data_IF_943737655869
#
_entry.id   IF_943737655869
#
_cell.length_a   1.000
_cell.length_b   1.000
_cell.length_c   1.000
_cell.angle_alpha   90.00
_cell.angle_beta   90.00
_cell.angle_gamma   90.00
#
_symmetry.space_group_name_H-M   'P 1'
#
loop_
_entity.id
_entity.type
_entity.pdbx_description
1 polymer ?
#
# COMPACT_ATOMS: atom_id res chain seq x y z
N UNK A 1 16.99 5.54 -3.27
CA UNK A 1 16.54 6.37 -2.59
C UNK A 1 14.72 6.16 -2.40
N UNK A 2 14.31 5.97 -1.68
CA UNK A 2 12.45 6.16 -1.16
C UNK A 2 11.62 7.69 -1.57
N UNK A 3 10.94 7.15 -2.20
CA UNK A 3 10.17 8.50 -1.99
C UNK A 3 9.95 9.85 -1.10
N UNK A 4 9.55 10.62 -0.41
CA UNK A 4 9.33 11.43 0.20
C UNK A 4 7.67 11.48 0.75
N UNK A 5 7.29 11.51 2.12
CA UNK A 5 5.96 11.05 2.18
C UNK A 5 5.08 12.10 1.69
N UNK A 6 5.67 13.30 1.18
CA UNK A 6 4.94 14.17 0.47
C UNK A 6 4.42 13.71 -0.99
N UNK A 7 5.42 13.33 -1.79
CA UNK A 7 5.78 12.45 -2.90
C UNK A 7 4.23 11.14 -3.17
N UNK A 8 4.73 10.24 -1.72
CA UNK A 8 4.14 9.33 -1.77
C UNK A 8 2.32 9.60 -1.26
N UNK A 9 2.08 10.53 -0.34
CA UNK A 9 1.07 11.03 -0.03
C UNK A 9 0.11 11.44 -1.37
N UNK A 10 0.87 12.68 -2.40
CA UNK A 10 0.27 12.78 -4.05
C UNK A 10 -0.29 11.74 -4.67
N UNK A 11 0.72 10.27 -4.72
CA UNK A 11 0.67 9.03 -5.72
C UNK A 11 -0.45 8.53 -5.11
N UNK A 12 -0.67 8.65 -3.39
CA UNK A 12 -2.25 8.15 -2.58
C UNK A 12 -3.21 8.81 -3.04
N UNK A 13 -3.18 9.93 -3.23
CA UNK A 13 -4.17 11.18 -3.87
C UNK A 13 -4.81 10.58 -5.09
N UNK A 14 -3.92 10.34 -5.72
CA UNK A 14 -3.71 10.40 -7.45
C UNK A 14 -4.07 9.04 -7.84
N UNK A 15 -4.26 8.14 -7.09
CA UNK A 15 -4.52 6.65 -7.57
C UNK A 15 -5.42 6.46 -8.13
N UNK A 16 -6.36 6.65 -8.05
CA UNK A 16 -7.56 5.96 -8.79
C UNK A 16 -7.71 6.60 -10.16
N UNK A 17 -7.31 8.26 -10.21
CA UNK A 17 -6.91 9.10 -11.75
C UNK A 17 -6.02 7.94 -12.58
N UNK A 18 -4.95 7.92 -11.83
CA UNK A 18 -3.72 7.09 -12.02
C UNK A 18 -4.32 5.80 -12.95
N UNK A 19 -4.77 4.71 -12.21
CA UNK A 19 -5.60 3.42 -12.71
C UNK A 19 -7.10 3.68 -14.15
N UNK A 20 -7.49 4.91 -14.00
CA UNK A 20 -8.38 5.33 -14.74
C UNK A 20 -8.26 5.49 -16.30
N UNK A 21 -6.37 6.57 -15.93
CA UNK A 21 -6.24 7.10 -17.60
C UNK A 21 -5.09 6.89 -17.78
N UNK A 22 -4.16 5.84 -17.22
CA UNK A 22 -2.56 5.20 -17.60
C UNK A 22 -3.11 3.88 -17.24
N UNK A 23 -2.66 3.06 -18.58
CA UNK A 23 -1.94 1.65 -18.51
C UNK A 23 -0.26 1.26 -18.23
N UNK A 24 -0.17 -0.19 -18.05
CA UNK A 24 1.18 -0.51 -17.71
C UNK A 24 2.25 0.54 -19.26
N UNK A 25 3.35 0.89 -18.70
CA UNK A 25 3.77 1.42 -19.82
C UNK A 25 3.97 2.50 -20.02
N UNK A 26 2.77 3.33 -19.85
CA UNK A 26 2.66 5.09 -19.67
C UNK A 26 3.51 5.91 -18.82
N UNK A 27 3.33 7.14 -19.17
CA UNK A 27 4.04 8.02 -18.28
C UNK A 27 2.61 8.54 -17.42
N UNK A 28 2.61 8.92 -15.83
CA UNK A 28 1.83 9.82 -15.26
C UNK A 28 2.57 11.10 -14.93
N UNK A 29 2.04 12.21 -14.64
CA UNK A 29 2.46 13.57 -14.27
C UNK A 29 1.48 13.93 -13.25
N UNK A 30 2.30 13.79 -11.99
CA UNK A 30 1.19 14.59 -11.31
C UNK A 30 1.23 15.89 -10.49
N UNK A 31 -0.27 16.09 -10.21
CA UNK A 31 -0.64 17.49 -10.04
C UNK A 31 -0.03 18.55 -9.87
N UNK A 32 0.56 18.51 -8.82
CA UNK A 32 0.67 19.20 -7.46
C UNK A 32 2.58 19.09 -7.64
N UNK A 33 3.12 18.17 -7.42
CA UNK A 33 4.51 18.31 -7.92
C UNK A 33 5.15 18.70 -9.65
N UNK A 34 3.97 17.64 -10.27
CA UNK A 34 4.80 17.48 -11.74
C UNK A 34 5.74 16.70 -11.68
N UNK A 35 5.69 15.60 -10.54
CA UNK A 35 7.17 14.70 -11.23
C UNK A 35 6.37 13.72 -11.97
N UNK A 36 7.17 12.88 -12.90
CA UNK A 36 6.49 12.66 -13.74
C UNK A 36 7.15 10.84 -13.19
N UNK A 37 6.39 9.96 -13.70
CA UNK A 37 6.22 8.55 -13.16
C UNK A 37 5.96 7.48 -14.20
N UNK A 38 6.32 6.41 -14.15
CA UNK A 38 6.41 5.38 -15.12
C UNK A 38 5.28 4.53 -14.92
N UNK A 39 4.11 4.35 -15.53
CA UNK A 39 3.38 3.14 -14.56
C UNK A 39 3.78 1.76 -15.00
N UNK A 40 4.16 0.80 -13.90
CA UNK A 40 4.99 -0.57 -13.93
C UNK A 40 3.68 -1.49 -14.44
N UNK A 41 2.43 -1.47 -13.23
CA UNK A 41 1.74 -2.51 -13.21
C UNK A 41 -0.07 -1.43 -12.43
N UNK A 42 -0.89 -1.85 -12.91
CA UNK A 42 -2.60 -1.69 -12.36
C UNK A 42 -3.11 -3.12 -12.29
N UNK A 43 -3.78 -2.71 -11.11
CA UNK A 43 -4.81 -3.63 -10.81
C UNK A 43 -6.05 -2.47 -10.52
N UNK A 44 -7.13 -2.88 -11.39
CA UNK A 44 -8.56 -2.04 -10.55
C UNK A 44 -9.67 -3.32 -10.94
N UNK A 45 -9.82 -3.77 -9.52
CA UNK A 45 -10.76 -4.96 -9.12
C UNK A 45 -11.39 -5.25 -7.88
N UNK A 46 -11.32 -5.97 -7.24
CA UNK A 46 -11.46 -5.46 -5.83
C UNK A 46 -10.96 -5.09 -4.95
N UNK A 47 -9.48 -5.23 -5.50
CA UNK A 47 -8.30 -3.99 -4.96
C UNK A 47 -8.08 -3.12 -5.74
N UNK A 48 -7.75 -1.94 -5.41
CA UNK A 48 -7.49 -1.16 -6.88
C UNK A 48 -5.76 -0.70 -5.96
N UNK A 49 -5.27 -0.91 -6.93
CA UNK A 49 -3.83 -0.62 -6.50
C UNK A 49 -3.02 0.03 -8.31
N UNK A 50 -1.65 0.63 -7.85
CA UNK A 50 -0.84 1.00 -8.75
C UNK A 50 0.77 1.13 -8.29
N UNK A 51 1.32 0.24 -9.36
CA UNK A 51 2.92 0.65 -8.78
C UNK A 51 3.74 1.30 -10.33
N UNK A 52 4.56 2.28 -9.24
CA UNK A 52 5.19 3.37 -10.66
C UNK A 52 6.56 3.53 -9.95
N UNK A 53 7.50 3.76 -10.93
CA UNK A 53 8.76 4.33 -10.68
C UNK A 53 9.08 5.98 -11.54
N UNK A 54 9.88 6.56 -10.38
CA UNK A 54 9.94 7.60 -10.71
C UNK A 54 11.12 8.25 -12.20
N UNK A 55 10.57 8.92 -12.79
CA UNK A 55 11.11 9.60 -14.02
C UNK A 55 12.04 10.71 -13.89
N UNK A 56 13.71 10.63 -13.59
CA UNK A 56 14.68 11.34 -13.18
C UNK A 56 15.77 11.32 -14.43
N UNK A 57 15.17 12.89 -14.67
CA UNK A 57 16.25 13.61 -15.87
C UNK A 57 16.16 12.67 -17.24
N UNK A 58 15.36 12.68 -17.59
CA UNK A 58 14.58 11.76 -18.29
C UNK A 58 14.52 10.30 -18.17
N UNK A 59 15.32 9.42 -17.35
CA UNK A 59 15.23 8.12 -16.96
C UNK A 59 14.58 7.40 -15.96
N UNK A 60 13.92 6.12 -16.31
CA UNK A 60 13.00 5.61 -14.95
C UNK A 60 14.17 5.10 -14.04
N UNK A 61 13.98 5.32 -12.64
CA UNK A 61 14.84 5.12 -11.45
C UNK A 61 14.06 3.67 -10.96
N UNK A 62 13.64 2.35 -11.14
CA UNK A 62 13.23 1.18 -10.80
C UNK A 62 13.75 1.21 -9.35
N UNK A 63 14.75 1.69 -8.98
CA UNK A 63 15.42 1.76 -7.57
C UNK A 63 14.55 2.16 -6.21
N UNK A 64 13.24 2.67 -6.94
CA UNK A 64 12.73 4.00 -6.17
C UNK A 64 11.03 3.61 -6.68
N UNK A 65 10.90 2.17 -7.24
CA UNK A 65 9.71 1.66 -7.28
C UNK A 65 8.72 1.71 -6.55
N UNK A 66 7.69 2.00 -6.16
CA UNK A 66 6.34 2.31 -5.20
C UNK A 66 5.34 2.07 -5.55
N UNK A 67 4.44 0.68 -4.87
CA UNK A 67 3.29 0.41 -4.83
C UNK A 67 2.28 1.37 -3.49
N UNK A 68 1.37 1.95 -4.32
CA UNK A 68 0.23 2.55 -3.72
C UNK A 68 -0.87 1.47 -3.78
N UNK A 69 -1.87 1.31 -3.03
CA UNK A 69 -3.54 1.36 -2.48
C UNK A 69 -4.22 1.62 -2.28
N UNK A 70 -5.11 1.68 -2.84
CA UNK A 70 -5.52 2.71 -2.33
C UNK A 70 -6.99 1.82 -1.52
N UNK A 71 -7.47 2.99 -0.66
CA UNK A 71 -8.39 2.53 0.57
C UNK A 71 -10.21 1.66 -0.30
N UNK A 72 -10.55 1.99 0.64
CA UNK A 72 -12.21 1.96 0.76
C UNK A 72 -12.62 2.73 -0.60
N UNK A 73 -13.27 1.93 -1.74
CA UNK A 73 -13.74 2.45 -2.75
C UNK A 73 -15.29 2.34 -2.86
N UNK A 74 -16.10 3.58 -2.66
CA UNK A 74 -17.30 2.94 -3.07
C UNK A 74 -17.97 3.53 -3.68
N UNK A 75 -17.78 4.11 -4.92
CA UNK A 75 -17.93 4.64 -6.14
C UNK A 75 -19.74 4.36 -6.52
N UNK A 76 -20.71 5.03 -6.23
CA UNK A 76 -22.27 4.96 -6.23
C UNK A 76 -22.62 3.87 -5.43
N UNK A 77 -22.51 3.71 -4.01
CA UNK A 77 -22.47 3.23 -2.99
C UNK A 77 -22.06 1.59 -2.76
N UNK A 78 -21.50 1.21 -3.49
CA UNK A 78 -21.23 -0.25 -3.82
C UNK A 78 -20.16 -0.66 -2.63
N UNK A 79 -20.23 -0.99 -1.70
CA UNK A 79 -19.16 -1.75 -0.50
C UNK A 79 -19.02 -2.95 -1.45
N UNK A 80 -17.47 -3.31 -1.59
CA UNK A 80 -17.14 -4.49 -2.01
C UNK A 80 -16.71 -5.23 -0.98
N UNK A 81 -16.42 -6.34 -1.06
CA UNK A 81 -16.34 -7.96 0.19
C UNK A 81 -15.05 -7.26 0.68
N UNK A 82 -14.00 -6.88 0.16
CA UNK A 82 -13.10 -6.28 1.50
C UNK A 82 -13.24 -5.58 2.27
N UNK A 83 -14.20 -4.63 2.11
CA UNK A 83 -14.54 -3.57 2.96
C UNK A 83 -15.12 -3.78 3.84
N UNK A 84 -16.02 -4.72 3.55
CA UNK A 84 -17.28 -5.82 4.49
C UNK A 84 -16.49 -6.92 5.54
N UNK A 85 -15.41 -7.56 4.81
CA UNK A 85 -14.58 -8.28 5.84
C UNK A 85 -13.57 -7.26 6.20
N UNK A 86 -12.89 -6.48 6.23
CA UNK A 86 -11.78 -5.78 6.86
C UNK A 86 -12.56 -4.85 7.88
N UNK A 87 -13.53 -4.25 7.36
CA UNK A 87 -14.46 -3.66 8.45
C UNK A 87 -15.24 -4.67 9.50
N UNK A 88 -15.29 -5.75 9.21
CA UNK A 88 -15.96 -6.92 10.45
C UNK A 88 -14.84 -7.73 10.94
N UNK A 89 -13.63 -7.61 10.70
CA UNK A 89 -12.12 -8.23 10.56
C UNK A 89 -11.92 -7.00 12.43
N UNK A 90 -11.85 -5.88 11.76
CA UNK A 90 -11.33 -4.83 12.59
C UNK A 90 -12.47 -4.35 13.96
N UNK A 91 -13.57 -4.28 13.67
CA UNK A 91 -14.84 -3.94 14.57
C UNK A 91 -15.10 -5.60 15.83
N UNK A 92 -15.02 -6.92 15.02
CA UNK A 92 -14.79 -7.34 15.75
C UNK A 92 -13.54 -8.49 16.68
N UNK A 93 -12.62 -7.35 16.08
CA UNK A 93 -11.03 -7.92 16.64
C UNK A 93 -10.68 -9.43 16.57
N UNK A 94 -11.15 -9.64 14.78
CA UNK A 94 -10.76 -10.88 14.54
C UNK A 94 -9.36 -11.06 13.96
N UNK A 95 -8.37 -11.62 14.19
CA UNK A 95 -7.21 -11.74 13.97
C UNK A 95 -6.69 -12.95 12.45
N UNK A 96 -7.36 -12.50 11.86
CA UNK A 96 -7.31 -12.67 10.02
C UNK A 96 -6.85 -12.08 9.15
N UNK A 97 -6.08 -12.80 8.42
CA UNK A 97 -5.54 -11.88 6.91
C UNK A 97 -6.88 -11.70 5.92
N UNK A 98 -6.74 -10.54 5.74
CA UNK A 98 -8.00 -10.20 4.50
C UNK A 98 -7.73 -11.17 3.32
N UNK A 99 -8.52 -11.04 2.50
CA UNK A 99 -8.64 -11.59 1.12
C UNK A 99 -7.49 -10.11 0.45
N UNK A 100 -7.65 -9.33 0.61
CA UNK A 100 -7.10 -7.74 0.52
C UNK A 100 -5.50 -8.16 0.62
N UNK A 101 -4.82 -8.74 2.02
CA UNK A 101 -3.65 -9.17 2.10
C UNK A 101 -2.82 -10.26 1.43
N UNK A 102 -3.86 -11.04 0.43
CA UNK A 102 -3.68 -11.81 -0.25
C UNK A 102 -3.17 -11.33 -1.68
N UNK A 103 -4.56 -10.25 -2.16
CA UNK A 103 -4.38 -9.76 -3.37
C UNK A 103 -2.98 -8.54 -3.42
N UNK A 104 -2.40 -7.83 -2.25
CA UNK A 104 -1.73 -7.04 -2.38
C UNK A 104 -0.35 -7.27 -2.49
N UNK A 105 -0.12 -9.14 -1.54
CA UNK A 105 1.01 -9.83 -1.92
C UNK A 105 1.18 -10.36 -3.25
N UNK A 106 -0.09 -10.92 -3.86
CA UNK A 106 0.66 -11.31 -5.56
C UNK A 106 0.54 -10.06 -6.04
N UNK A 107 -0.12 -8.75 -6.02
CA UNK A 107 0.21 -7.79 -6.66
C UNK A 107 1.84 -7.24 -6.32
N UNK A 108 1.85 -7.35 -5.16
CA UNK A 108 3.86 -7.23 -5.15
C UNK A 108 4.68 -8.03 -5.83
N UNK A 109 4.63 -9.06 -5.93
CA UNK A 109 5.39 -10.14 -6.81
C UNK A 109 5.39 -10.17 -8.22
N UNK A 110 3.74 -9.55 -8.93
CA UNK A 110 3.81 -9.24 -10.36
C UNK A 110 4.38 -7.92 -10.72
N UNK A 111 4.31 -7.25 -9.43
CA UNK A 111 4.76 -5.16 -9.77
C UNK A 111 6.21 -5.53 -9.89
N UNK A 112 6.92 -6.47 -9.30
CA UNK A 112 8.63 -7.04 -8.56
C UNK A 112 8.93 -7.26 -10.04
N UNK A 113 8.39 -8.12 -10.68
CA UNK A 113 8.49 -8.94 -11.68
C UNK A 113 8.55 -8.07 -13.06
N UNK A 114 7.53 -7.64 -12.62
CA UNK A 114 7.13 -6.78 -14.08
C UNK A 114 8.35 -5.28 -14.26
N UNK A 115 8.82 -4.94 -12.78
CA UNK A 115 9.76 -3.85 -13.14
C UNK A 115 10.78 -4.14 -13.48
N UNK A 116 11.61 -5.26 -13.09
CA UNK A 116 12.58 -6.17 -13.52
C UNK A 116 12.39 -6.33 -15.14
N UNK A 117 11.53 -6.89 -15.67
CA UNK A 117 11.24 -7.35 -16.94
C UNK A 117 11.78 -5.55 -18.13
N UNK A 118 11.26 -5.00 -17.26
CA UNK A 118 10.93 -3.10 -18.03
C UNK A 118 12.46 -2.45 -17.70
N UNK A 119 12.70 -2.73 -16.69
CA UNK A 119 14.16 -2.18 -16.60
C UNK A 119 15.04 -2.82 -17.24
N UNK A 120 15.15 -3.86 -17.82
CA UNK A 120 16.25 -4.91 -18.41
C UNK A 120 17.20 -5.31 -17.65
N UNK A 121 18.15 -5.98 -18.21
CA UNK A 121 19.01 -6.73 -17.55
C UNK A 121 20.30 -5.82 -17.53
N UNK A 122 20.97 -5.99 -15.91
CA UNK A 122 21.84 -5.04 -15.31
C UNK A 122 21.10 -3.82 -14.25
N UNK A 123 20.09 -3.59 -14.53
CA UNK A 123 19.49 -2.83 -13.84
C UNK A 123 19.53 -3.11 -12.78
N UNK A 124 19.55 -2.31 -11.50
CA UNK A 124 18.82 -2.51 -9.99
C UNK A 124 17.23 -2.39 -10.10
N UNK A 125 16.41 -3.04 -9.21
CA UNK A 125 15.14 -3.38 -9.41
C UNK A 125 14.68 -3.02 -7.78
N UNK A 126 13.96 -2.16 -6.96
CA UNK A 126 13.84 -2.48 -5.77
C UNK A 126 12.33 -1.82 -5.74
N UNK A 127 11.51 -2.48 -4.94
CA UNK A 127 10.18 -1.90 -4.10
C UNK A 127 10.70 -1.07 -3.28
N UNK A 128 10.75 0.34 -2.73
CA UNK A 128 11.40 1.21 -1.79
C UNK A 128 10.43 0.90 -1.16
N UNK A 129 9.40 1.64 -1.64
CA UNK A 129 8.44 1.86 -1.02
C UNK A 129 6.85 1.67 -1.04
N UNK A 130 6.15 0.88 0.18
CA UNK A 130 4.28 0.67 -0.13
C UNK A 130 3.89 1.62 0.64
N UNK A 131 2.83 1.72 0.34
CA UNK A 131 1.61 2.78 0.87
C UNK A 131 0.22 2.40 0.70
N UNK A 132 -0.48 2.44 1.78
CA UNK A 132 -2.00 2.11 2.22
C UNK A 132 -2.76 3.02 2.76
N UNK A 133 -4.25 3.44 2.42
CA UNK A 133 -4.92 4.16 2.27
C UNK A 133 -6.28 3.37 3.03
N UNK A 134 -6.60 4.35 4.65
CA UNK A 134 -7.92 3.08 5.17
C UNK A 134 -7.64 2.27 4.98
N UNK A 135 -8.42 1.66 4.51
CA UNK A 135 -8.64 -0.18 5.27
C UNK A 135 -7.44 -1.05 4.35
N UNK A 136 -6.78 -0.50 3.52
CA UNK A 136 -5.61 -0.59 2.76
C UNK A 136 -4.63 -1.04 3.56
N UNK A 137 -4.42 -0.09 4.62
CA UNK A 137 -3.33 0.31 5.45
C UNK A 137 -2.65 -0.98 6.24
N UNK A 138 -3.38 -1.74 7.25
CA UNK A 138 -3.27 -3.50 7.24
C UNK A 138 -2.74 -4.15 6.58
N UNK A 139 -3.70 -4.73 5.30
CA UNK A 139 -2.82 -5.12 3.69
C UNK A 139 -1.28 -5.08 3.66
N UNK A 140 -1.23 -3.77 3.50
CA UNK A 140 0.05 -3.32 2.87
C UNK A 140 0.87 -3.28 4.28
N UNK A 141 0.90 -2.72 5.09
CA UNK A 141 1.80 -3.16 6.59
C UNK A 141 2.22 -4.51 6.59
N UNK A 142 1.21 -5.74 6.56
CA UNK A 142 1.74 -6.89 6.47
C UNK A 142 2.78 -7.57 5.40
N UNK A 143 2.21 -7.02 3.91
CA UNK A 143 2.83 -7.48 3.03
C UNK A 143 4.52 -6.59 3.09
N UNK A 144 4.27 -5.22 3.16
CA UNK A 144 5.50 -4.95 2.78
C UNK A 144 6.50 -5.26 3.90
N UNK A 145 6.04 -5.75 5.88
CA UNK A 145 6.92 -5.95 6.71
C UNK A 145 7.45 -7.61 5.95
N UNK A 146 6.83 -8.55 5.56
CA UNK A 146 7.09 -9.71 4.69
C UNK A 146 8.24 -9.34 3.62
N UNK A 147 8.10 -8.85 2.86
CA UNK A 147 9.14 -8.37 1.98
C UNK A 147 9.96 -7.54 2.44
N UNK A 148 10.24 -6.91 3.44
CA UNK A 148 11.17 -6.32 3.72
C UNK A 148 11.32 -4.80 3.18
N UNK A 149 9.91 -4.25 3.13
CA UNK A 149 10.04 -3.47 2.20
C UNK A 149 10.64 -1.79 2.74
N UNK A 150 11.99 -0.72 2.28
CA UNK A 150 12.20 0.25 3.05
C UNK A 150 11.65 0.72 3.88
N UNK A 151 10.68 1.41 3.17
CA UNK A 151 9.92 2.29 3.20
C UNK A 151 8.09 2.12 3.50
N UNK A 152 7.60 2.11 4.36
CA UNK A 152 6.22 2.18 4.31
C UNK A 152 5.06 3.16 4.85
N UNK A 153 4.48 4.20 3.96
CA UNK A 153 3.50 5.22 4.64
C UNK A 153 2.00 4.74 3.93
N UNK A 154 1.40 4.84 5.51
CA UNK A 154 -0.09 5.00 5.50
C UNK A 154 -0.37 5.78 5.75
N UNK A 155 -1.39 6.49 5.34
CA UNK A 155 -2.66 7.35 5.11
C UNK A 155 -3.87 6.93 5.99
N UNK A 156 -4.63 7.34 7.17
CA UNK A 156 -5.64 7.12 7.60
C UNK A 156 -6.02 5.77 7.79
N UNK A 157 -5.16 5.03 8.12
CA UNK A 157 -5.30 3.29 8.29
C UNK A 157 -6.06 3.27 9.34
N UNK A 158 -6.76 2.21 9.15
CA UNK A 158 -8.12 1.86 9.82
C UNK A 158 -7.56 0.66 11.39
N UNK A 159 -6.52 1.36 11.85
CA UNK A 159 -5.86 1.04 13.13
C UNK A 159 -6.56 -0.74 13.11
N UNK A 160 -5.84 -1.77 12.56
CA UNK A 160 -6.34 -2.84 12.55
C UNK A 160 -5.10 -4.06 13.40
N UNK A 161 -4.73 -2.87 14.74
CA UNK A 161 -4.05 -3.35 16.21
C UNK A 161 -4.53 -5.00 16.40
N UNK A 162 -5.34 -5.47 16.74
CA UNK A 162 -6.01 -6.39 17.00
C UNK A 162 -5.88 -7.61 16.07
N UNK A 163 -5.85 -7.21 14.45
CA UNK A 163 -6.11 -7.87 13.44
C UNK A 163 -4.85 -8.25 13.31
N UNK A 164 -3.86 -7.93 13.74
CA UNK A 164 -2.43 -8.07 13.34
C UNK A 164 -1.81 -8.08 14.51
N UNK A 165 -2.27 -8.02 15.75
CA UNK A 165 -0.73 -8.13 16.79
C UNK A 165 -1.13 -9.24 17.72
N UNK A 166 -2.88 -9.66 17.70
CA UNK A 166 -3.23 -10.54 18.58
C UNK A 166 -2.49 -11.98 18.18
N UNK A 167 -1.85 -12.38 18.77
CA UNK A 167 -1.07 -13.84 19.02
C UNK A 167 -2.14 -15.24 19.48
N UNK A 168 -3.32 -15.65 19.06
CA UNK A 168 -3.86 -16.69 19.39
C UNK A 168 -3.09 -17.76 18.83
N UNK A 169 -3.70 -19.59 18.84
CA UNK A 169 -3.18 -20.38 18.20
C UNK A 169 -3.85 -20.34 16.52
N UNK A 170 -4.46 -20.07 16.44
CA UNK A 170 -5.29 -19.69 14.93
C UNK A 170 -4.52 -18.73 14.13
N UNK A 171 -4.17 -17.92 14.61
CA UNK A 171 -3.16 -16.39 14.34
C UNK A 171 -2.40 -16.64 13.22
N UNK A 172 -2.34 -15.96 12.08
CA UNK A 172 -1.30 -16.03 11.54
C UNK A 172 -1.03 -14.30 10.98
N UNK A 173 -1.16 -13.64 11.57
CA UNK A 173 -1.34 -11.90 11.50
C UNK A 173 -0.10 -11.54 11.10
N UNK A 174 0.52 -11.42 11.92
CA UNK A 174 1.90 -10.59 11.98
C UNK A 174 2.90 -11.36 13.18
N UNK A 175 4.09 -11.70 13.06
CA UNK A 175 4.98 -11.99 13.57
C UNK A 175 5.56 -10.73 14.74
N UNK A 176 6.16 -11.08 15.25
CA UNK A 176 7.31 -10.32 16.60
C UNK A 176 8.31 -9.52 15.84
N UNK A 177 8.93 -10.32 14.58
CA UNK A 177 9.90 -10.03 13.69
C UNK A 177 9.20 -9.18 12.63
N UNK A 178 7.76 -9.12 12.52
CA UNK A 178 7.63 -8.52 11.15
C UNK A 178 6.94 -6.91 12.08
N UNK A 179 5.83 -7.29 13.38
CA UNK A 179 5.74 -6.21 14.45
C UNK A 179 7.34 -5.37 14.37
N UNK A 180 8.70 -5.52 15.01
CA UNK A 180 9.75 -4.84 15.14
C UNK A 180 10.21 -4.36 13.51
N UNK A 181 9.67 -5.03 12.68
CA UNK A 181 9.75 -4.03 11.59
C UNK A 181 9.44 -2.86 11.18
N UNK A 182 8.08 -3.01 11.20
CA UNK A 182 6.97 -1.84 11.12
C UNK A 182 7.01 -0.81 12.08
N UNK A 183 7.79 -0.94 13.71
CA UNK A 183 7.95 -0.09 14.49
C UNK A 183 8.99 0.95 14.01
N UNK A 184 10.13 0.10 12.75
CA UNK A 184 11.53 1.16 12.43
C UNK A 184 11.13 1.81 11.03
N UNK A 185 9.91 1.23 9.85
CA UNK A 185 9.99 1.25 9.09
C UNK A 185 8.61 1.71 8.85
N UNK A 186 7.67 1.85 8.98
CA UNK A 186 6.17 2.16 9.13
C UNK A 186 6.19 3.79 9.43
N UNK A 187 5.47 4.65 8.57
CA UNK A 187 5.01 5.80 8.63
C UNK A 187 3.36 6.01 8.85
N UNK A 188 2.68 6.24 10.03
CA UNK A 188 1.52 6.42 9.67
C UNK A 188 0.61 7.09 10.04
N UNK A 189 -0.01 8.40 8.67
CA UNK A 189 -0.94 9.26 9.12
C UNK A 189 -2.15 9.52 9.31
N UNK A 190 -2.67 10.17 10.23
CA UNK A 190 -3.90 10.56 10.76
C UNK A 190 -4.20 11.70 10.84
N UNK A 191 -5.17 12.29 10.59
CA UNK A 191 -6.29 13.35 10.54
C UNK A 191 -6.63 13.45 11.90
N UNK A 192 -6.71 14.27 12.86
CA UNK A 192 -6.85 14.58 14.41
C UNK A 192 -8.45 14.88 13.98
N UNK A 193 -9.16 13.58 14.92
CA UNK A 193 -10.90 13.97 15.09
C UNK A 193 -11.67 13.54 13.79
N UNK A 194 -10.98 12.68 12.85
CA UNK A 194 -11.73 12.07 12.06
C UNK A 194 -11.50 11.24 11.45
N UNK A 195 -10.56 10.40 11.94
CA UNK A 195 -10.33 9.08 11.87
C UNK A 195 -10.76 7.82 12.27
N UNK A 196 -11.16 6.91 11.75
CA UNK A 196 -11.88 5.91 12.49
C UNK A 196 -10.77 4.31 13.11
N UNK A 197 -9.57 5.14 13.36
CA UNK A 197 -8.68 4.43 13.81
C UNK A 197 -9.18 4.10 14.99
N UNK A 198 -9.73 5.20 15.84
CA UNK A 198 -10.10 5.27 17.37
C UNK A 198 -10.82 4.03 17.57
N UNK A 199 -11.35 3.60 16.57
CA UNK A 199 -12.08 2.58 17.24
C UNK A 199 -11.67 1.32 17.57
N UNK A 200 -10.90 1.18 17.25
CA UNK A 200 -9.91 -0.66 17.88
C UNK A 200 -8.87 -0.09 19.00
N UNK A 201 -8.68 1.17 19.07
CA UNK A 201 -8.02 1.65 20.16
C UNK A 201 -6.62 2.30 19.74
N UNK A 202 -6.18 2.16 18.62
CA UNK A 202 -4.70 1.61 17.92
C UNK A 202 -4.93 2.97 16.79
N UNK A 203 -4.35 4.02 16.06
CA UNK A 203 -4.31 4.49 14.92
C UNK A 203 -2.71 3.85 14.44
N UNK A 204 -2.91 2.96 13.70
CA UNK A 204 -1.95 2.40 13.11
C UNK A 204 -1.34 1.45 13.71
N UNK A 205 -0.31 0.71 13.43
CA UNK A 205 0.13 -0.37 14.21
C UNK A 205 1.04 0.17 15.47
N UNK A 206 1.52 1.71 15.45
CA UNK A 206 2.41 2.16 16.80
C UNK A 206 2.04 2.24 17.63
#
# INVERSE_FOLDING_TARGET
MALTDEEVQELQTEVLDIIKEKNEGQTYTTDKSGIEYKVIKEINNTTQAVTVAPIIKGQVDYTQTTIVVAGTQAPGGDINNHVLESGFNAVMARNQLTEQTKDVREFYNQSLSKAKKMAGIGQEVNISNMSGFSQAGPAVAKVAAEMKVQKITNFMDWGAWNSLTKNTADYRGISDEEFDYLNKHLHSYSDQGKDLTSWDGHGGII
#
